data_IF_696730800278
#
_entry.id   IF_696730800278
#
_cell.length_a   1.000
_cell.length_b   1.000
_cell.length_c   1.000
_cell.angle_alpha   90.00
_cell.angle_beta   90.00
_cell.angle_gamma   90.00
#
_symmetry.space_group_name_H-M   'P 1'
#
loop_
_entity.id
_entity.type
_entity.pdbx_description
1 polymer ?
#
# COMPACT_ATOMS: atom_id res chain seq x y z
N UNK A 1 14.65 -19.62 16.60
CA UNK A 1 13.73 -18.26 16.91
C UNK A 1 14.62 -17.56 18.48
N UNK A 2 14.96 -16.98 19.11
CA UNK A 2 15.15 -16.18 20.01
C UNK A 2 13.57 -15.79 21.10
N UNK A 3 14.25 -16.24 22.37
CA UNK A 3 12.97 -16.27 23.05
C UNK A 3 13.32 -15.16 23.48
N UNK A 4 12.55 -14.02 23.66
CA UNK A 4 12.50 -12.77 24.41
C UNK A 4 12.19 -12.61 25.70
N UNK A 5 12.46 -12.03 26.63
CA UNK A 5 12.01 -11.61 27.69
C UNK A 5 11.01 -10.24 27.34
N UNK A 6 9.80 -10.17 28.31
CA UNK A 6 9.01 -9.15 28.23
C UNK A 6 9.16 -7.79 28.33
N UNK A 7 10.42 -7.30 28.79
CA UNK A 7 11.28 -6.03 28.75
C UNK A 7 12.02 -5.71 27.61
N UNK A 8 12.36 -6.86 26.66
CA UNK A 8 13.20 -6.92 25.96
C UNK A 8 12.26 -6.52 24.53
N UNK A 9 10.99 -7.15 24.40
CA UNK A 9 9.72 -7.30 23.51
C UNK A 9 9.29 -5.44 23.77
N UNK A 10 8.97 -5.23 25.01
CA UNK A 10 8.88 -3.71 25.01
C UNK A 10 9.56 -2.68 24.57
N UNK A 11 10.81 -2.70 24.77
CA UNK A 11 11.78 -1.90 24.17
C UNK A 11 11.78 -1.67 22.74
N UNK A 12 11.48 -3.33 22.06
CA UNK A 12 11.72 -3.51 21.10
C UNK A 12 10.47 -2.49 19.98
N UNK A 13 9.03 -2.86 20.48
CA UNK A 13 7.92 -2.17 20.48
C UNK A 13 7.79 -0.73 20.75
N UNK A 14 8.69 0.00 21.47
CA UNK A 14 8.91 1.46 21.74
C UNK A 14 9.54 2.12 20.38
N UNK A 15 10.14 1.27 19.84
CA UNK A 15 10.90 2.01 18.16
C UNK A 15 10.05 1.67 17.35
N UNK A 16 8.58 1.45 17.30
CA UNK A 16 7.63 1.72 16.22
C UNK A 16 7.10 2.45 16.05
N UNK A 17 7.63 3.78 15.04
CA UNK A 17 7.41 4.71 14.59
C UNK A 17 5.72 4.88 13.52
N UNK A 18 4.45 4.54 14.58
CA UNK A 18 3.33 4.61 13.45
C UNK A 18 3.37 5.17 12.15
N UNK A 19 3.79 7.03 12.02
CA UNK A 19 3.23 7.65 11.78
C UNK A 19 4.41 7.58 10.62
N UNK A 20 5.50 7.31 10.92
CA UNK A 20 6.43 6.82 9.52
C UNK A 20 5.93 5.51 8.79
N UNK A 21 5.51 4.54 9.65
CA UNK A 21 4.98 3.29 8.90
C UNK A 21 3.64 3.49 8.10
N UNK A 22 3.07 4.33 8.75
CA UNK A 22 1.44 4.74 7.49
C UNK A 22 2.30 6.19 6.77
N UNK A 23 3.13 6.28 6.65
CA UNK A 23 4.10 7.25 5.28
C UNK A 23 4.06 6.68 4.48
N UNK A 24 5.21 5.21 4.57
CA UNK A 24 5.70 4.52 4.13
C UNK A 24 4.43 3.86 2.96
N UNK A 25 3.85 3.38 3.82
CA UNK A 25 2.89 2.73 3.16
C UNK A 25 1.51 3.67 2.08
N UNK A 26 1.14 4.60 2.57
CA UNK A 26 1.21 5.34 1.87
C UNK A 26 1.87 5.75 -0.06
N UNK A 27 2.74 5.77 0.73
CA UNK A 27 4.04 6.34 -0.68
C UNK A 27 4.40 4.84 -1.17
N UNK A 28 4.08 3.76 -0.49
CA UNK A 28 4.48 2.32 -1.27
C UNK A 28 3.43 1.71 -2.15
N UNK A 29 1.96 2.29 -1.51
CA UNK A 29 1.31 1.83 -2.45
C UNK A 29 0.89 2.80 -3.72
N UNK A 30 1.05 3.96 -3.83
CA UNK A 30 1.32 4.96 -5.12
C UNK A 30 2.37 4.57 -5.65
N UNK A 31 3.87 4.18 -5.10
CA UNK A 31 4.89 3.67 -5.91
C UNK A 31 4.30 2.25 -6.69
N UNK A 32 4.32 1.67 -5.97
CA UNK A 32 4.15 0.19 -6.81
C UNK A 32 2.96 0.28 -7.84
N UNK A 33 1.37 1.20 -7.28
CA UNK A 33 1.02 0.98 -8.67
C UNK A 33 1.24 1.59 -9.85
N UNK A 34 2.12 3.19 -9.66
CA UNK A 34 2.74 3.63 -10.53
C UNK A 34 3.87 2.61 -11.76
N UNK A 35 4.78 1.72 -11.03
CA UNK A 35 5.07 0.91 -11.64
C UNK A 35 4.34 -0.34 -12.18
N UNK A 36 2.89 -1.06 -11.90
CA UNK A 36 2.62 -1.78 -12.46
C UNK A 36 1.54 -1.19 -13.80
N UNK A 37 0.88 0.49 -13.46
CA UNK A 37 0.62 0.94 -14.37
C UNK A 37 1.32 1.26 -15.74
N UNK A 38 2.68 1.28 -15.32
CA UNK A 38 3.53 1.75 -16.71
C UNK A 38 4.35 0.43 -16.91
N UNK A 39 4.63 -0.68 -16.69
CA UNK A 39 4.74 -1.97 -16.90
C UNK A 39 3.44 -2.79 -17.76
N UNK A 40 2.13 -2.31 -17.14
CA UNK A 40 1.58 -2.36 -18.13
C UNK A 40 0.91 -1.60 -19.43
N UNK A 41 1.16 -0.39 -19.37
CA UNK A 41 1.30 0.65 -20.54
C UNK A 41 2.68 0.20 -21.63
N UNK A 42 3.39 -0.52 -21.47
CA UNK A 42 4.46 -0.94 -21.84
C UNK A 42 4.53 -2.42 -23.07
N UNK A 43 3.71 -3.10 -21.92
CA UNK A 43 3.39 -4.37 -22.76
C UNK A 43 2.03 -4.50 -23.81
N UNK A 44 1.13 -3.44 -23.02
CA UNK A 44 -0.10 -3.45 -24.11
C UNK A 44 -0.51 -2.06 -24.65
N UNK A 45 0.30 -1.72 -25.99
CA UNK A 45 0.27 -0.60 -26.37
C UNK A 45 -1.56 -0.19 -26.83
N UNK A 46 -2.16 -1.27 -26.92
CA UNK A 46 -3.53 -1.29 -27.91
C UNK A 46 -4.60 -1.43 -26.71
N UNK A 47 -4.35 -0.87 -25.40
CA UNK A 47 -5.81 -1.70 -24.47
C UNK A 47 -6.19 -0.22 -24.09
N UNK A 48 -7.49 0.03 -24.43
CA UNK A 48 -7.74 1.62 -23.65
C UNK A 48 -7.81 1.61 -22.56
N UNK A 49 -8.07 0.44 -21.65
CA UNK A 49 -7.98 0.20 -20.42
C UNK A 49 -6.72 -0.10 -19.59
N UNK A 50 -6.37 0.84 -18.48
CA UNK A 50 -5.22 -0.18 -17.52
C UNK A 50 -6.03 -0.42 -16.45
N UNK A 51 -6.12 -1.82 -16.08
CA UNK A 51 -6.24 -2.21 -14.38
C UNK A 51 -5.38 -1.20 -13.59
N UNK A 52 -4.27 -0.92 -13.60
CA UNK A 52 -3.50 -0.27 -12.49
C UNK A 52 -3.72 1.48 -12.42
N UNK A 53 -4.93 1.57 -13.15
CA UNK A 53 -5.22 3.46 -12.92
C UNK A 53 -6.03 3.16 -11.49
N UNK A 54 -5.52 4.33 -10.68
CA UNK A 54 -6.32 4.68 -9.92
C UNK A 54 -7.64 4.55 -9.52
N UNK A 55 -8.67 4.83 -10.54
CA UNK A 55 -9.89 4.59 -10.97
C UNK A 55 -10.40 2.92 -10.50
N UNK A 56 -9.90 2.14 -11.46
CA UNK A 56 -9.77 0.93 -11.79
C UNK A 56 -9.63 0.03 -10.39
N UNK A 57 -8.29 0.48 -9.53
CA UNK A 57 -7.95 -0.10 -8.62
C UNK A 57 -8.92 0.19 -7.43
N UNK A 58 -9.72 1.89 -7.18
CA UNK A 58 -10.74 2.32 -6.58
C UNK A 58 -11.76 0.70 -6.30
N UNK A 59 -11.98 0.81 -7.68
CA UNK A 59 -13.57 -0.27 -8.11
C UNK A 59 -13.08 -1.64 -7.38
N UNK A 60 -12.09 -2.22 -8.00
CA UNK A 60 -10.97 -3.24 -6.98
C UNK A 60 -11.62 -3.36 -5.87
N UNK A 61 -11.35 -2.37 -4.85
CA UNK A 61 -10.98 -2.16 -3.74
C UNK A 61 -12.41 -2.06 -3.20
N UNK A 62 -13.72 -1.67 -4.03
CA UNK A 62 -14.92 -1.07 -3.71
C UNK A 62 -14.98 -0.21 -2.95
N UNK A 63 -14.10 1.18 -3.20
CA UNK A 63 -13.71 2.16 -2.99
C UNK A 63 -14.35 3.79 -3.81
N UNK A 64 -14.46 4.44 -3.69
CA UNK A 64 -14.42 5.61 -4.34
C UNK A 64 -13.20 5.67 -4.56
N UNK A 65 -12.95 6.48 -5.84
CA UNK A 65 -11.56 7.18 -6.48
C UNK A 65 -11.25 8.33 -5.59
N UNK A 66 -11.65 9.14 -4.98
CA UNK A 66 -11.44 10.24 -3.96
C UNK A 66 -11.16 9.48 -3.08
N UNK A 67 -11.75 8.07 -2.39
CA UNK A 67 -11.52 7.95 -0.95
C UNK A 67 -9.89 7.04 -1.05
N UNK A 68 -9.73 6.04 -2.26
CA UNK A 68 -8.65 5.33 -2.77
C UNK A 68 -7.49 6.44 -2.76
N UNK A 69 -7.44 7.68 -3.26
CA UNK A 69 -6.65 8.96 -3.07
C UNK A 69 -5.83 9.16 -2.11
N UNK A 70 -6.82 9.05 -1.15
CA UNK A 70 -5.90 9.60 0.01
C UNK A 70 -5.05 8.32 0.69
N UNK A 71 -5.21 7.15 0.40
CA UNK A 71 -4.52 6.23 0.72
C UNK A 71 -3.14 6.24 -0.11
N UNK A 72 -3.22 7.09 -1.26
CA UNK A 72 -1.56 7.30 -2.11
C UNK A 72 -1.48 8.75 -1.83
N UNK A 73 -1.99 9.81 -1.09
CA UNK A 73 -1.37 10.61 0.04
C UNK A 73 -0.29 10.77 1.34
N UNK A 74 0.73 11.35 0.87
CA UNK A 74 1.56 11.24 1.99
C UNK A 74 1.12 12.03 3.38
N UNK A 75 0.64 13.12 2.69
CA UNK A 75 0.22 14.14 4.01
C UNK A 75 -1.33 13.94 4.49
N UNK A 76 -1.93 12.46 3.83
CA UNK A 76 -3.62 12.73 4.59
C UNK A 76 -3.42 11.52 5.57
N UNK A 77 -2.32 11.46 6.49
CA UNK A 77 -2.08 9.99 7.19
C UNK A 77 -3.52 10.05 8.29
N UNK A 78 -4.23 10.65 8.22
CA UNK A 78 -5.85 10.67 9.12
C UNK A 78 -6.44 9.35 8.71
N UNK A 79 -6.66 8.78 7.20
CA UNK A 79 -6.98 7.46 6.75
C UNK A 79 -6.28 6.50 6.66
N UNK A 80 -6.10 5.53 7.86
CA UNK A 80 -5.24 4.18 7.52
C UNK A 80 -6.01 3.37 7.03
N UNK A 81 -5.19 2.59 5.54
CA UNK A 81 -6.06 1.43 4.66
C UNK A 81 -6.22 0.36 5.71
N UNK A 82 -7.74 -0.24 5.72
CA UNK A 82 -7.79 -1.91 6.66
C UNK A 82 -6.80 -2.75 5.85
N UNK A 83 -6.48 -3.29 6.72
CA UNK A 83 -5.43 -4.89 6.69
C UNK A 83 -6.13 -5.73 5.64
N UNK A 84 -7.19 -5.53 5.33
CA UNK A 84 -7.84 -6.58 4.58
C UNK A 84 -7.66 -6.00 2.96
N UNK A 85 -8.01 -4.70 2.91
CA UNK A 85 -7.37 -3.68 1.88
C UNK A 85 -5.92 -3.87 1.32
N UNK A 86 -5.26 -3.64 2.36
CA UNK A 86 -3.86 -4.04 2.11
C UNK A 86 -3.44 -4.99 1.66
N UNK A 87 -4.51 -6.43 1.72
CA UNK A 87 -4.18 -7.98 1.44
C UNK A 87 -4.30 -7.74 0.22
N UNK A 88 -5.74 -7.53 0.00
CA UNK A 88 -5.91 -7.66 -1.67
C UNK A 88 -5.52 -6.30 -2.77
N UNK A 89 -4.34 -5.08 -2.05
CA UNK A 89 -3.27 -4.35 -3.09
C UNK A 89 -2.29 -5.57 -3.00
N UNK A 90 -1.80 -6.08 -2.10
CA UNK A 90 -0.60 -6.82 -2.27
C UNK A 90 -0.73 -8.14 -3.20
N UNK A 91 -1.78 -8.47 -4.00
CA UNK A 91 -2.23 -9.32 -4.47
C UNK A 91 -2.37 -8.65 -6.19
N UNK A 92 -3.23 -7.97 -6.01
CA UNK A 92 -3.32 -6.84 -7.48
C UNK A 92 -2.08 -6.15 -7.90
N UNK A 93 -1.08 -6.08 -7.11
CA UNK A 93 -0.41 -5.05 -7.10
C UNK A 93 1.31 -5.76 -7.19
N UNK A 94 0.90 -7.40 -6.86
CA UNK A 94 2.32 -8.36 -6.92
C UNK A 94 3.34 -8.30 -6.13
N UNK A 95 3.02 -7.73 -4.67
CA UNK A 95 3.83 -7.37 -3.64
C UNK A 95 3.97 -7.87 -2.69
N UNK A 96 4.63 -7.90 -2.16
CA UNK A 96 4.62 -8.42 -0.36
C UNK A 96 3.95 -7.26 0.49
N UNK A 97 3.57 -7.69 1.75
CA UNK A 97 3.02 -6.64 2.72
C UNK A 97 4.43 -5.88 3.37
N UNK A 98 4.92 -6.86 3.46
CA UNK A 98 6.38 -6.13 4.55
C UNK A 98 6.52 -4.52 3.27
N UNK A 99 7.10 -5.22 1.83
CA UNK A 99 7.13 -3.95 1.01
C UNK A 99 6.07 -2.89 1.17
N UNK A 100 4.99 -2.93 1.38
CA UNK A 100 4.71 -1.94 1.63
C UNK A 100 4.51 -0.97 3.02
N UNK A 101 5.12 -1.76 3.73
CA UNK A 101 5.49 -1.37 5.15
C UNK A 101 6.72 -0.37 5.57
N UNK A 102 7.77 -0.84 4.35
CA UNK A 102 9.03 -0.84 5.04
C UNK A 102 9.48 0.18 3.53
#
# INVERSE_FOLDING_TARGET
MAIHSFQELQDLLQNVNKEEMYANICRNIKKFRLEKYNEFKKQNLNTSINPYSTENISALLDYNHNHYKRFESENDSTKMIPLEKLVKLSIILDKKLDDFIR
#
